data_IF_612755379428
#
_entry.id   IF_612755379428
#
_cell.length_a   1.000
_cell.length_b   1.000
_cell.length_c   1.000
_cell.angle_alpha   90.00
_cell.angle_beta   90.00
_cell.angle_gamma   90.00
#
_symmetry.space_group_name_H-M   'P 1'
#
loop_
_entity.id
_entity.type
_entity.pdbx_description
1 polymer ?
#
# COMPACT_ATOMS: atom_id res chain seq x y z
N UNK A 1 4.20 -30.24 4.52
CA UNK A 1 4.07 -28.37 5.06
C UNK A 1 2.97 -28.47 5.90
N UNK A 2 3.08 -27.47 6.65
CA UNK A 2 1.51 -27.43 7.85
C UNK A 2 0.59 -26.61 7.44
N UNK A 3 -0.28 -26.99 7.90
CA UNK A 3 -1.85 -26.50 7.23
C UNK A 3 -2.48 -25.64 8.45
N UNK A 4 -3.13 -24.87 8.36
CA UNK A 4 -3.65 -23.99 9.58
C UNK A 4 -5.03 -24.28 9.37
N UNK A 5 -5.96 -23.98 10.36
CA UNK A 5 -7.40 -23.73 10.42
C UNK A 5 -7.96 -22.00 10.87
N UNK A 6 -8.60 -21.65 9.51
CA UNK A 6 -9.30 -20.03 9.63
C UNK A 6 -10.23 -19.68 9.58
N UNK A 7 -11.25 -18.86 10.23
CA UNK A 7 -12.19 -18.83 9.64
C UNK A 7 -12.27 -16.78 10.18
N UNK A 8 -13.10 -16.53 9.78
CA UNK A 8 -13.38 -15.09 9.72
C UNK A 8 -14.99 -14.55 10.17
N UNK A 9 -15.66 -13.52 10.97
CA UNK A 9 -16.79 -12.90 11.15
C UNK A 9 -17.37 -12.20 9.76
N UNK A 10 -18.50 -11.83 9.99
CA UNK A 10 -19.02 -10.76 9.37
C UNK A 10 -20.21 -10.11 10.02
N UNK A 11 -20.02 -9.13 10.15
CA UNK A 11 -21.62 -8.08 10.54
C UNK A 11 -23.19 -7.99 9.61
N UNK A 12 -23.99 -8.21 9.96
CA UNK A 12 -24.76 -8.22 9.50
C UNK A 12 -26.21 -8.24 10.33
N UNK A 13 -27.58 -7.89 9.92
CA UNK A 13 -28.59 -7.73 10.21
C UNK A 13 -29.56 -8.74 9.50
N UNK A 14 -29.52 -9.03 8.88
CA UNK A 14 -30.04 -10.50 8.15
C UNK A 14 -29.86 -11.43 8.85
N UNK A 15 -30.69 -12.25 9.24
CA UNK A 15 -30.78 -14.29 9.89
C UNK A 15 -29.77 -14.91 8.97
N UNK A 16 -28.85 -15.54 9.69
CA UNK A 16 -27.99 -16.06 9.13
C UNK A 16 -27.87 -17.26 8.19
N UNK A 17 -28.78 -17.96 8.41
CA UNK A 17 -29.90 -19.05 7.47
C UNK A 17 -29.85 -18.25 6.15
N UNK A 18 -30.15 -17.51 5.58
CA UNK A 18 -30.24 -16.45 4.55
C UNK A 18 -29.04 -16.03 4.13
N UNK A 19 -27.71 -16.43 4.45
CA UNK A 19 -26.55 -15.68 4.04
C UNK A 19 -25.35 -16.78 3.92
N UNK A 20 -25.33 -17.11 2.41
CA UNK A 20 -24.01 -17.57 2.15
C UNK A 20 -23.14 -17.02 1.12
N UNK A 21 -21.53 -17.29 1.61
CA UNK A 21 -20.35 -17.11 1.21
C UNK A 21 -19.33 -17.88 0.51
N UNK A 22 -18.77 -16.92 -0.25
CA UNK A 22 -17.72 -17.65 -0.76
C UNK A 22 -16.21 -17.07 0.07
N UNK A 23 -15.14 -17.82 0.02
CA UNK A 23 -13.97 -17.00 0.97
C UNK A 23 -13.07 -17.67 0.29
N UNK A 24 -12.38 -16.48 -0.54
CA UNK A 24 -10.62 -16.71 -1.02
C UNK A 24 -9.69 -16.44 -0.45
N UNK A 25 -8.81 -16.89 0.31
CA UNK A 25 -7.44 -16.80 1.01
C UNK A 25 -6.04 -16.59 0.19
N UNK A 26 -5.44 -15.75 0.04
CA UNK A 26 -4.46 -15.65 -1.42
C UNK A 26 -3.42 -15.15 -1.38
N UNK A 27 -2.15 -15.23 -1.18
CA UNK A 27 -0.59 -14.18 -1.72
C UNK A 27 -0.86 -13.95 -3.41
N UNK A 28 -0.12 -13.17 -3.87
CA UNK A 28 0.52 -13.28 -4.96
C UNK A 28 1.93 -13.75 -4.59
N UNK A 29 2.79 -14.42 -5.94
CA UNK A 29 4.43 -14.44 -6.23
C UNK A 29 4.49 -13.53 -7.07
N UNK A 30 5.77 -13.78 -6.78
CA UNK A 30 6.88 -12.51 -8.03
C UNK A 30 6.35 -12.73 -9.49
N UNK A 31 5.52 -13.45 -9.65
CA UNK A 31 5.19 -13.74 -11.26
C UNK A 31 3.57 -13.26 -11.00
N UNK A 32 3.26 -12.81 -10.31
CA UNK A 32 2.17 -12.27 -10.27
C UNK A 32 1.02 -12.98 -10.15
N UNK A 33 0.89 -14.40 -10.56
CA UNK A 33 0.19 -15.69 -9.76
C UNK A 33 -0.43 -15.63 -8.28
N UNK A 34 -1.58 -15.95 -8.03
CA UNK A 34 -1.95 -16.41 -6.86
C UNK A 34 -2.34 -17.33 -6.42
N UNK A 35 -0.68 -17.53 -5.31
CA UNK A 35 -1.21 -18.69 -4.61
C UNK A 35 -2.46 -18.41 -3.78
N UNK A 36 -2.73 -19.57 -3.59
CA UNK A 36 -4.52 -19.70 -2.82
C UNK A 36 -3.66 -20.54 -1.94
N UNK A 37 -4.33 -20.20 -0.39
CA UNK A 37 -4.46 -20.68 0.64
C UNK A 37 -5.72 -21.54 1.18
N UNK A 38 -6.82 -20.81 0.90
CA UNK A 38 -8.01 -21.27 1.13
C UNK A 38 -8.98 -20.96 -0.45
N UNK A 39 -9.79 -21.83 -0.69
CA UNK A 39 -11.37 -21.28 -1.86
C UNK A 39 -12.24 -22.01 -1.39
N UNK A 40 -13.30 -22.03 -1.35
CA UNK A 40 -14.16 -22.14 -0.60
C UNK A 40 -15.60 -21.60 -1.73
N UNK A 41 -16.33 -22.13 -2.01
CA UNK A 41 -17.73 -21.22 -2.88
C UNK A 41 -19.26 -22.08 -1.96
N UNK A 42 -20.33 -20.94 -1.67
CA UNK A 42 -21.30 -21.26 -1.31
C UNK A 42 -21.27 -21.57 0.15
N UNK A 43 -21.09 -21.60 1.30
CA UNK A 43 -20.94 -22.18 2.53
C UNK A 43 -22.12 -21.30 3.24
N UNK A 44 -22.74 -22.03 3.93
CA UNK A 44 -23.58 -21.47 4.92
C UNK A 44 -22.71 -20.95 5.91
N UNK A 45 -22.94 -19.47 6.47
CA UNK A 45 -22.55 -18.63 7.61
C UNK A 45 -22.95 -19.84 9.02
N UNK A 46 -22.44 -19.73 10.25
CA UNK A 46 -23.25 -20.19 11.77
C UNK A 46 -23.63 -18.83 12.22
N UNK A 47 -24.87 -19.42 12.87
CA UNK A 47 -25.98 -18.79 13.90
C UNK A 47 -25.05 -17.32 14.51
N UNK A 48 -23.78 -17.60 14.74
CA UNK A 48 -22.99 -16.43 14.91
C UNK A 48 -22.06 -15.34 13.96
N UNK A 49 -22.56 -15.40 12.98
CA UNK A 49 -22.32 -15.10 11.57
C UNK A 49 -20.28 -15.18 11.39
N UNK A 50 -20.12 -16.40 12.16
CA UNK A 50 -18.99 -16.88 11.57
C UNK A 50 -19.02 -17.75 10.25
N UNK A 51 -17.90 -18.22 9.40
CA UNK A 51 -17.58 -18.53 8.46
C UNK A 51 -17.34 -19.62 8.96
N UNK A 52 -17.89 -21.50 8.96
CA UNK A 52 -17.23 -22.51 8.60
C UNK A 52 -15.34 -22.38 9.05
N UNK A 53 -15.33 -23.19 9.98
CA UNK A 53 -13.71 -23.42 10.13
C UNK A 53 -13.33 -23.72 8.89
N UNK A 54 -11.67 -23.31 8.17
CA UNK A 54 -11.59 -23.63 6.78
C UNK A 54 -10.05 -24.43 6.94
N UNK A 55 -10.21 -25.54 6.54
CA UNK A 55 -8.74 -26.06 6.33
C UNK A 55 -7.63 -25.30 5.42
N UNK A 56 -6.34 -25.12 5.71
CA UNK A 56 -5.42 -23.93 4.43
C UNK A 56 -4.93 -25.60 3.84
N UNK A 57 -4.78 -24.96 2.48
CA UNK A 57 -3.32 -25.91 1.31
C UNK A 57 -2.36 -26.01 2.95
N UNK A 58 -1.76 -26.95 2.44
CA UNK A 58 -0.12 -26.86 2.96
C UNK A 58 0.68 -25.55 3.09
N UNK A 59 1.47 -24.81 3.40
CA UNK A 59 2.39 -23.99 3.00
C UNK A 59 3.61 -23.86 3.98
N UNK A 60 4.47 -23.79 3.75
CA UNK A 60 6.02 -23.42 4.05
C UNK A 60 6.13 -21.69 4.14
N UNK A 61 5.42 -20.85 4.40
CA UNK A 61 5.31 -19.66 4.41
C UNK A 61 5.56 -19.01 5.40
N UNK A 62 6.56 -17.77 5.69
CA UNK A 62 6.35 -17.36 6.95
C UNK A 62 5.43 -16.73 7.87
N UNK A 63 5.42 -16.66 9.18
CA UNK A 63 3.84 -16.06 9.43
C UNK A 63 3.51 -14.79 9.49
N UNK A 64 4.73 -13.77 8.73
CA UNK A 64 4.78 -12.66 8.28
C UNK A 64 4.32 -12.13 7.58
N UNK A 65 4.38 -13.33 6.48
CA UNK A 65 3.67 -13.12 5.42
C UNK A 65 2.26 -12.68 4.91
N UNK A 66 2.23 -12.10 4.09
CA UNK A 66 0.48 -11.28 4.39
C UNK A 66 -0.24 -12.02 2.91
N UNK A 67 -1.59 -12.13 3.01
CA UNK A 67 -2.30 -12.80 2.55
C UNK A 67 -3.67 -11.86 2.57
N UNK A 68 -3.98 -11.87 1.48
CA UNK A 68 -5.34 -11.28 0.97
C UNK A 68 -6.79 -12.05 0.84
N UNK A 69 -7.74 -11.98 2.11
CA UNK A 69 -8.35 -12.51 1.79
C UNK A 69 -9.81 -11.84 1.33
N UNK A 70 -10.66 -12.57 0.28
CA UNK A 70 -11.79 -11.98 -0.04
C UNK A 70 -12.85 -13.13 0.28
N UNK A 71 -14.19 -11.62 0.62
CA UNK A 71 -15.22 -12.63 0.93
C UNK A 71 -16.75 -12.08 0.00
N UNK A 72 -17.18 -12.97 -0.41
CA UNK A 72 -18.37 -12.71 -1.76
C UNK A 72 -19.65 -13.10 -0.53
N UNK A 73 -20.88 -11.95 -0.62
CA UNK A 73 -21.94 -12.70 0.57
C UNK A 73 -22.86 -12.92 -0.77
N UNK A 74 -23.96 -13.61 -0.45
CA UNK A 74 -24.92 -13.81 -1.28
C UNK A 74 -26.30 -14.04 -0.22
N UNK A 75 -27.47 -14.16 -0.85
CA UNK A 75 -28.91 -13.78 -0.17
C UNK A 75 -29.50 -15.11 -0.63
N UNK A 76 -29.84 -16.04 0.11
CA UNK A 76 -30.62 -17.28 -0.07
C UNK A 76 -31.66 -16.64 0.11
N UNK A 77 -32.88 -17.29 -0.53
CA UNK A 77 -34.00 -17.42 -0.74
C UNK A 77 -34.96 -18.84 -0.90
N UNK A 78 -35.90 -19.16 -0.83
CA UNK A 78 -36.33 -20.49 -1.44
C UNK A 78 -36.11 -20.75 -2.48
N UNK A 79 -36.13 -19.94 -3.38
CA UNK A 79 -36.27 -19.44 -5.03
C UNK A 79 -34.60 -19.63 -5.99
N UNK A 80 -34.70 -18.77 -5.01
CA UNK A 80 -32.75 -18.36 -5.75
C UNK A 80 -31.98 -18.41 -4.77
N UNK A 81 -30.63 -18.28 -4.98
CA UNK A 81 -29.22 -17.25 -4.48
C UNK A 81 -29.01 -16.25 -5.62
N UNK A 82 -28.89 -15.38 -4.62
CA UNK A 82 -28.26 -14.04 -5.34
C UNK A 82 -26.98 -13.49 -4.77
N UNK A 83 -26.08 -13.12 -5.21
CA UNK A 83 -24.88 -11.89 -5.01
C UNK A 83 -25.57 -10.52 -4.91
N UNK A 84 -24.82 -10.74 -3.52
CA UNK A 84 -25.33 -9.38 -2.53
C UNK A 84 -24.11 -8.29 -2.87
N UNK A 85 -22.81 -8.68 -3.35
CA UNK A 85 -21.87 -7.81 -3.38
C UNK A 85 -20.96 -7.92 -4.67
N UNK A 86 -21.13 -6.25 -4.84
CA UNK A 86 -21.20 -5.95 -6.72
C UNK A 86 -19.35 -6.52 -6.77
N UNK A 87 -18.54 -6.31 -5.68
CA UNK A 87 -17.50 -7.14 -5.64
C UNK A 87 -17.05 -7.74 -4.38
N UNK A 88 -16.27 -8.54 -4.31
CA UNK A 88 -15.66 -8.79 -2.80
C UNK A 88 -15.22 -8.10 -1.93
N UNK A 89 -15.48 -8.56 -0.56
CA UNK A 89 -14.92 -7.79 0.36
C UNK A 89 -13.19 -8.11 0.13
N UNK A 90 -12.23 -7.29 0.50
CA UNK A 90 -10.94 -7.45 0.89
C UNK A 90 -10.36 -7.00 1.81
N UNK A 91 -9.40 -7.88 2.62
CA UNK A 91 -8.67 -7.64 3.69
C UNK A 91 -7.29 -8.38 3.64
N UNK A 92 -6.15 -8.10 4.79
CA UNK A 92 -5.03 -8.25 4.87
C UNK A 92 -5.01 -8.69 5.91
N UNK A 93 -4.43 -9.71 6.03
CA UNK A 93 -4.06 -10.76 7.24
C UNK A 93 -2.35 -11.21 6.93
N UNK A 94 -2.04 -11.23 8.36
CA UNK A 94 -0.39 -12.22 8.00
C UNK A 94 -0.41 -13.83 8.42
N UNK A 95 0.03 -14.54 7.85
CA UNK A 95 -0.63 -16.17 8.09
C UNK A 95 -0.37 -16.31 9.80
N UNK A 96 0.58 -15.77 9.98
CA UNK A 96 -0.02 -15.43 12.05
C UNK A 96 -1.35 -15.33 12.39
N UNK A 97 -1.65 -14.30 11.71
CA UNK A 97 -3.20 -13.94 12.08
C UNK A 97 -4.18 -14.81 11.77
N UNK A 98 -4.00 -15.19 10.58
CA UNK A 98 -5.45 -16.61 9.90
C UNK A 98 -5.03 -17.92 10.73
N UNK A 99 -3.70 -18.56 11.03
CA UNK A 99 -3.44 -19.57 11.89
C UNK A 99 -3.23 -19.18 13.50
N UNK A 100 -3.73 -18.37 14.05
CA UNK A 100 -4.45 -17.98 15.29
C UNK A 100 -5.61 -18.10 15.64
N UNK A 101 -6.53 -17.60 14.23
CA UNK A 101 -7.86 -17.11 14.87
C UNK A 101 -8.23 -15.89 14.88
N UNK A 102 -7.41 -14.87 15.02
CA UNK A 102 -7.27 -13.60 15.07
C UNK A 102 -7.36 -12.83 14.11
N UNK A 103 -7.99 -13.13 13.00
CA UNK A 103 -8.83 -12.83 12.19
C UNK A 103 -10.12 -12.06 12.43
N UNK A 104 -10.66 -12.20 13.48
CA UNK A 104 -11.96 -11.82 14.29
C UNK A 104 -11.59 -11.24 15.64
N UNK A 105 -10.48 -11.77 15.94
CA UNK A 105 -10.10 -11.90 18.06
C UNK A 105 -8.22 -12.02 18.41
N UNK A 106 -8.73 -11.26 19.34
CA UNK A 106 -9.38 -10.63 19.60
C UNK A 106 -9.16 -8.94 19.55
N UNK A 107 -8.67 -8.32 18.68
CA UNK A 107 -8.89 -7.39 17.67
C UNK A 107 -10.09 -7.97 16.36
N UNK A 108 -11.39 -7.65 16.63
CA UNK A 108 -12.70 -8.33 16.26
C UNK A 108 -12.08 -7.49 15.18
N UNK A 109 -11.43 -8.42 13.71
CA UNK A 109 -11.63 -7.18 12.86
C UNK A 109 -13.34 -8.27 11.73
N UNK A 110 -14.16 -7.27 12.34
CA UNK A 110 -15.45 -7.99 12.11
C UNK A 110 -15.24 -7.55 10.35
N UNK A 111 -15.41 -8.60 9.37
CA UNK A 111 -15.22 -7.99 7.87
C UNK A 111 -17.17 -7.89 7.37
N UNK A 112 -17.15 -8.14 5.98
CA UNK A 112 -17.98 -7.39 5.61
C UNK A 112 -19.01 -6.75 6.41
N UNK A 113 -19.82 -5.77 6.31
CA UNK A 113 -20.75 -5.38 6.80
C UNK A 113 -22.28 -6.18 6.00
N UNK A 114 -23.29 -6.26 5.82
CA UNK A 114 -24.12 -6.56 5.23
C UNK A 114 -26.20 -6.28 6.23
N UNK A 115 -26.38 -4.69 5.69
CA UNK A 115 -27.84 -4.57 6.29
C UNK A 115 -28.76 -4.30 5.51
N UNK A 116 -29.99 -4.95 5.73
CA UNK A 116 -31.05 -4.27 5.01
C UNK A 116 -31.53 -3.64 5.55
N UNK A 117 -32.24 -2.49 4.66
CA UNK A 117 -32.91 -1.19 5.11
C UNK A 117 -34.27 -2.16 5.91
N UNK A 118 -34.85 -1.04 6.86
CA UNK A 118 -36.10 -1.30 7.30
C UNK A 118 -37.19 -1.45 6.46
N UNK A 119 -37.02 -0.70 5.12
CA UNK A 119 -38.26 -1.24 4.10
C UNK A 119 -37.78 -2.32 3.13
N UNK A 120 -36.85 -2.52 3.15
CA UNK A 120 -35.78 -3.77 2.25
C UNK A 120 -36.52 -5.36 3.53
N UNK A 121 -36.29 -5.19 4.73
CA UNK A 121 -36.54 -6.29 5.62
C UNK A 121 -38.17 -6.29 5.63
N UNK A 122 -39.33 -5.58 5.24
CA UNK A 122 -40.15 -5.31 5.13
C UNK A 122 -41.45 -6.34 4.14
N UNK A 123 -40.02 -6.13 2.95
CA UNK A 123 -40.41 -6.71 1.90
C UNK A 123 -39.56 -8.20 1.75
N UNK A 124 -38.81 -8.51 2.63
CA UNK A 124 -38.38 -9.68 2.00
C UNK A 124 -38.82 -10.84 3.33
N UNK A 125 -39.80 -11.60 2.84
CA UNK A 125 -40.89 -12.69 2.72
C UNK A 125 -39.95 -13.77 2.24
N UNK A 126 -39.98 -14.67 3.02
CA UNK A 126 -39.51 -16.04 2.32
C UNK A 126 -40.37 -15.76 0.60
N UNK A 127 -39.33 -15.87 -0.55
CA UNK A 127 -40.08 -15.83 -1.66
C UNK A 127 -40.43 -14.37 -2.77
N UNK A 128 -40.07 -13.18 -1.49
CA UNK A 128 -39.91 -12.11 -2.56
C UNK A 128 -38.56 -11.51 -3.24
N UNK A 129 -38.55 -10.81 -4.47
CA UNK A 129 -37.53 -10.81 -5.55
C UNK A 129 -37.07 -9.30 -4.57
N UNK A 130 -37.60 -8.37 -4.21
CA UNK A 130 -36.66 -7.45 -4.07
C UNK A 130 -35.38 -7.13 -3.10
N UNK A 131 -34.44 -7.77 -3.04
CA UNK A 131 -33.00 -7.78 -2.08
C UNK A 131 -32.46 -6.70 -2.93
N UNK A 132 -32.42 -5.50 -2.76
CA UNK A 132 -31.16 -4.81 -2.68
C UNK A 132 -30.27 -4.38 -1.44
N UNK A 133 -29.38 -5.36 -1.38
CA UNK A 133 -28.58 -5.24 0.26
C UNK A 133 -27.27 -4.50 -0.20
N UNK A 134 -26.79 -4.53 0.90
CA UNK A 134 -25.87 -3.35 1.01
C UNK A 134 -25.83 -2.14 1.30
N UNK A 135 -25.36 -1.65 2.34
CA UNK A 135 -24.53 -0.46 2.49
C UNK A 135 -23.62 -1.05 3.97
N UNK A 136 -22.29 -1.35 3.56
CA UNK A 136 -21.47 -0.90 4.30
C UNK A 136 -22.20 0.78 4.72
N UNK A 137 -22.46 0.98 5.63
CA UNK A 137 -22.46 2.18 5.91
C UNK A 137 -21.02 2.58 6.21
N UNK A 138 -20.57 3.23 4.60
CA UNK A 138 -19.13 4.13 4.75
C UNK A 138 -19.84 5.22 5.38
N UNK A 139 -18.71 5.55 6.52
CA UNK A 139 -18.79 7.28 6.60
C UNK A 139 -18.54 7.78 5.68
N UNK A 140 -18.78 9.18 5.21
CA UNK A 140 -18.57 9.94 4.16
C UNK A 140 -16.87 9.29 4.61
N UNK A 141 -16.56 9.70 2.85
CA UNK A 141 -14.85 8.83 2.65
C UNK A 141 -14.27 9.74 3.75
N UNK A 142 -13.07 9.55 4.51
CA UNK A 142 -11.94 10.61 5.22
C UNK A 142 -11.45 11.34 4.51
N UNK A 143 -10.84 11.19 3.48
CA UNK A 143 -10.22 11.79 2.71
C UNK A 143 -11.22 12.97 1.75
N UNK A 144 -10.85 14.56 1.80
CA UNK A 144 -11.35 15.10 1.18
C UNK A 144 -10.88 16.52 1.23
N UNK A 145 -10.46 16.79 0.16
CA UNK A 145 -9.57 18.62 0.00
C UNK A 145 -10.17 19.14 0.04
N UNK A 146 -9.52 20.72 1.08
CA UNK A 146 -10.38 21.71 1.35
C UNK A 146 -10.79 22.41 0.01
N UNK A 147 -9.92 22.36 -0.93
CA UNK A 147 -9.99 23.79 -1.75
C UNK A 147 -10.96 22.89 -3.21
N UNK A 148 -10.98 21.63 -2.88
CA UNK A 148 -11.67 20.63 -4.35
C UNK A 148 -12.62 19.31 -3.33
N UNK A 149 -13.23 20.01 -2.38
CA UNK A 149 -14.26 19.06 -2.04
C UNK A 149 -15.26 17.78 -2.88
N UNK A 150 -15.90 17.13 -2.25
CA UNK A 150 -16.57 16.23 -2.45
C UNK A 150 -17.83 16.76 -3.42
N UNK A 151 -17.74 16.36 -4.63
CA UNK A 151 -18.40 16.93 -6.26
C UNK A 151 -17.95 18.01 -6.57
N UNK A 152 -16.50 18.51 -6.55
CA UNK A 152 -15.71 19.36 -6.97
C UNK A 152 -14.93 18.56 -8.22
N UNK A 153 -15.12 19.26 -9.54
CA UNK A 153 -14.60 18.33 -10.58
C UNK A 153 -13.17 17.95 -10.62
N UNK A 154 -12.04 18.75 -10.39
CA UNK A 154 -11.19 18.10 -9.59
C UNK A 154 -10.83 17.74 -8.38
N UNK A 155 -11.68 17.08 -7.70
CA UNK A 155 -11.52 16.19 -6.91
C UNK A 155 -10.22 15.51 -6.57
N UNK A 156 -9.23 15.35 -6.00
CA UNK A 156 -8.50 14.24 -6.34
C UNK A 156 -8.52 13.20 -5.57
N UNK A 157 -9.79 12.92 -4.71
CA UNK A 157 -9.98 11.94 -3.95
C UNK A 157 -11.18 11.22 -4.54
N UNK A 158 -11.74 11.37 -5.67
CA UNK A 158 -13.01 10.71 -6.40
C UNK A 158 -12.89 9.45 -6.53
N UNK A 159 -13.65 8.76 -6.47
CA UNK A 159 -13.67 7.20 -6.42
C UNK A 159 -13.21 6.79 -7.93
N UNK A 160 -13.82 7.55 -9.13
CA UNK A 160 -13.25 6.43 -10.44
C UNK A 160 -11.70 6.96 -10.26
N UNK A 161 -11.20 8.28 -10.05
CA UNK A 161 -10.12 8.49 -10.26
C UNK A 161 -8.95 7.55 -9.19
N UNK A 162 -9.21 7.72 -8.27
CA UNK A 162 -8.54 6.79 -7.29
C UNK A 162 -8.19 5.14 -7.77
N UNK A 163 -10.02 5.04 -7.82
CA UNK A 163 -10.06 2.92 -8.70
C UNK A 163 -8.83 3.71 -9.67
N UNK A 164 -8.65 4.34 -10.53
CA UNK A 164 -8.21 3.82 -12.03
C UNK A 164 -6.35 4.27 -11.66
N UNK A 165 -6.28 5.11 -10.13
CA UNK A 165 -4.91 4.80 -9.78
C UNK A 165 -4.25 3.59 -9.42
N UNK A 166 -5.22 3.31 -8.26
CA UNK A 166 -4.88 1.89 -7.91
C UNK A 166 -4.75 0.96 -9.06
N UNK A 167 -5.44 1.10 -10.05
CA UNK A 167 -5.37 0.01 -11.11
C UNK A 167 -4.35 0.27 -12.07
N UNK A 168 -3.61 1.25 -12.14
CA UNK A 168 -2.51 1.62 -12.98
C UNK A 168 -1.55 1.06 -12.11
N UNK A 169 -1.13 1.96 -10.43
CA UNK A 169 -0.12 1.04 -9.74
C UNK A 169 -0.27 -0.38 -9.56
N UNK A 170 -1.47 -1.06 -9.66
CA UNK A 170 -1.32 -2.55 -9.54
C UNK A 170 -0.56 -3.05 -10.75
N UNK A 171 -0.95 -2.63 -12.28
CA UNK A 171 -0.42 -2.98 -13.11
C UNK A 171 1.02 -2.60 -13.45
N UNK A 172 1.57 -2.25 -12.64
CA UNK A 172 3.28 -1.31 -12.58
C UNK A 172 3.17 -0.06 -13.78
N UNK A 173 2.36 0.55 -14.38
CA UNK A 173 2.16 1.21 -15.52
C UNK A 173 2.85 2.99 -14.65
N UNK A 174 2.94 2.81 -13.74
CA UNK A 174 2.98 4.15 -12.93
C UNK A 174 3.35 3.65 -11.11
N UNK A 175 4.39 4.69 -11.36
CA UNK A 175 4.85 4.45 -9.60
C UNK A 175 4.99 5.68 -8.70
N UNK A 176 5.07 5.41 -7.18
CA UNK A 176 5.07 6.69 -6.47
C UNK A 176 5.83 7.93 -6.56
N UNK A 177 4.88 9.17 -6.74
CA UNK A 177 5.22 10.19 -6.78
C UNK A 177 5.32 11.67 -5.93
N UNK A 178 6.64 11.73 -5.32
CA UNK A 178 6.13 12.60 -4.09
C UNK A 178 5.80 13.52 -4.52
N UNK A 179 5.50 14.30 -5.56
CA UNK A 179 5.56 15.64 -6.04
C UNK A 179 6.70 16.32 -5.42
N UNK A 180 6.48 17.60 -4.95
CA UNK A 180 7.09 18.86 -4.46
C UNK A 180 7.53 18.08 -2.97
N UNK A 181 6.88 17.46 -2.24
CA UNK A 181 7.09 17.06 -1.02
C UNK A 181 8.29 16.17 -0.42
N UNK A 182 8.53 16.35 1.14
CA UNK A 182 9.52 15.31 1.40
C UNK A 182 8.67 14.21 1.67
N UNK A 183 8.73 13.53 0.90
CA UNK A 183 7.73 11.97 0.59
C UNK A 183 8.52 11.12 0.13
N UNK A 184 9.86 11.51 -0.27
CA UNK A 184 10.68 10.74 -1.00
C UNK A 184 10.94 9.15 -0.18
N UNK A 185 11.18 9.34 1.38
CA UNK A 185 10.92 7.92 1.96
C UNK A 185 9.86 7.08 2.16
N UNK A 186 8.68 7.51 1.95
CA UNK A 186 7.34 6.80 1.40
C UNK A 186 7.50 6.41 0.54
N UNK A 187 7.83 7.10 -0.28
CA UNK A 187 7.64 7.02 -1.97
C UNK A 187 8.41 5.53 -2.16
N UNK A 188 10.04 5.95 -1.86
CA UNK A 188 11.05 4.23 -1.67
C UNK A 188 10.35 3.06 -0.90
N UNK A 189 9.38 3.40 -0.15
CA UNK A 189 9.30 2.12 1.14
C UNK A 189 7.42 1.73 0.06
N UNK A 190 6.61 2.43 -0.54
CA UNK A 190 5.93 1.92 -1.09
C UNK A 190 6.24 1.60 -2.44
N UNK A 191 7.02 1.99 -3.22
CA UNK A 191 7.67 1.55 -4.30
C UNK A 191 8.08 0.15 -4.16
N UNK A 192 9.09 -0.06 -3.16
CA UNK A 192 8.89 -1.26 -2.83
C UNK A 192 8.48 -2.29 -2.75
N UNK A 193 6.70 -1.63 -1.83
CA UNK A 193 6.16 -2.80 -2.00
C UNK A 193 5.14 -2.92 -3.31
N UNK A 194 4.63 -2.02 -3.95
CA UNK A 194 4.49 -2.29 -5.47
C UNK A 194 4.75 -3.17 -6.50
N UNK A 195 6.68 -3.45 -6.47
CA UNK A 195 7.45 -3.99 -7.14
C UNK A 195 7.17 -5.22 -6.70
N UNK A 196 7.24 -5.55 -5.25
CA UNK A 196 7.43 -7.20 -4.74
C UNK A 196 6.38 -7.54 -4.65
N UNK A 197 5.25 -6.99 -4.16
CA UNK A 197 3.44 -6.99 -3.73
C UNK A 197 2.66 -5.99 -4.02
N UNK A 198 2.20 -5.89 -5.97
CA UNK A 198 1.12 -4.71 -5.74
C UNK A 198 0.06 -4.69 -5.28
N UNK A 199 -0.56 -6.27 -5.05
CA UNK A 199 -1.81 -6.36 -4.38
C UNK A 199 -1.93 -6.02 -3.09
N UNK A 200 -1.05 -6.13 -1.80
CA UNK A 200 -0.90 -5.33 -0.67
C UNK A 200 -1.00 -4.04 -0.99
N UNK A 201 -0.20 -3.46 -2.18
CA UNK A 201 -0.04 -2.11 -2.61
C UNK A 201 -1.48 -1.39 -2.46
N UNK A 202 -2.12 -2.36 -3.74
CA UNK A 202 -3.87 -2.14 -4.12
C UNK A 202 -4.64 -2.31 -2.99
N UNK A 203 -4.21 -2.72 -2.17
CA UNK A 203 -5.35 -2.75 -0.75
C UNK A 203 -5.18 -2.06 0.21
N UNK A 204 -3.68 -1.43 0.30
CA UNK A 204 -3.68 -0.52 1.54
C UNK A 204 -4.07 0.77 1.05
N UNK A 205 -3.86 1.09 -0.08
CA UNK A 205 -4.75 2.26 -0.66
C UNK A 205 -5.57 2.40 -0.68
N UNK A 206 -6.64 1.29 -1.14
CA UNK A 206 -8.09 1.14 -0.95
C UNK A 206 -8.70 1.29 0.29
N UNK A 207 -7.67 0.39 1.60
CA UNK A 207 -8.19 1.09 2.99
C UNK A 207 -7.92 1.89 3.50
N UNK A 208 -6.92 2.91 3.12
CA UNK A 208 -6.57 4.14 3.30
C UNK A 208 -7.68 5.15 2.64
N UNK A 209 -8.43 5.11 1.83
CA UNK A 209 -9.11 5.46 1.07
C UNK A 209 -10.28 5.24 1.58
N UNK A 210 -10.81 4.28 1.94
CA UNK A 210 -12.26 3.47 2.22
C UNK A 210 -12.53 3.83 4.00
N UNK A 211 -11.63 4.18 4.47
CA UNK A 211 -11.68 3.63 6.04
C UNK A 211 -10.28 4.89 7.28
N UNK A 212 -9.49 5.64 5.92
CA UNK A 212 -8.29 6.19 6.48
C UNK A 212 -7.39 5.80 7.24
N UNK A 213 -7.14 4.48 7.03
CA UNK A 213 -6.20 3.13 7.78
C UNK A 213 -6.27 1.99 7.46
N UNK A 214 -4.70 1.73 7.38
CA UNK A 214 -4.62 0.23 7.01
C UNK A 214 -3.37 -0.48 8.02
N UNK A 215 -3.09 -1.78 7.63
CA UNK A 215 -2.13 -2.30 8.28
C UNK A 215 -1.35 -3.39 8.03
N UNK A 216 -0.16 -3.32 7.48
CA UNK A 216 0.57 -3.91 6.00
C UNK A 216 1.54 -4.72 7.18
N UNK A 217 1.58 -6.16 7.67
CA UNK A 217 2.18 -6.76 8.37
C UNK A 217 1.79 -6.21 9.76
N UNK A 218 2.71 -5.47 10.67
CA UNK A 218 2.67 -4.95 11.51
C UNK A 218 3.03 -3.82 11.56
N UNK A 219 2.96 -2.82 10.57
CA UNK A 219 3.01 -1.23 10.00
C UNK A 219 1.41 -1.18 10.18
N UNK A 220 0.98 0.09 11.08
CA UNK A 220 -0.07 0.41 11.29
C UNK A 220 0.26 1.66 10.72
N UNK A 221 -0.81 2.22 9.36
CA UNK A 221 -0.67 3.97 9.11
C UNK A 221 -2.24 4.19 9.43
N UNK A 222 -2.13 5.13 10.27
CA UNK A 222 -3.90 6.13 10.48
C UNK A 222 -3.05 7.52 10.60
N UNK A 223 -3.36 8.06 9.22
CA UNK A 223 -3.50 9.44 9.65
C UNK A 223 -4.44 10.11 10.20
N UNK A 224 -3.62 11.49 10.64
CA UNK A 224 -4.61 12.60 11.31
C UNK A 224 -5.48 13.04 10.97
N UNK A 225 -6.57 13.73 11.09
CA UNK A 225 -7.57 14.41 10.82
C UNK A 225 -6.49 15.64 9.28
N UNK A 226 -5.92 16.42 9.69
CA UNK A 226 -5.19 17.09 8.56
C UNK A 226 -4.82 16.75 7.69
N UNK A 227 -4.24 15.51 7.84
CA UNK A 227 -3.63 15.03 6.58
C UNK A 227 -5.33 14.27 5.90
N UNK A 228 -6.03 13.61 6.07
CA UNK A 228 -7.33 13.45 5.71
C UNK A 228 -8.06 15.06 5.23
N UNK A 229 -7.75 15.80 5.53
CA UNK A 229 -8.37 16.98 5.42
C UNK A 229 -7.66 18.03 4.48
N UNK A 230 -6.81 17.83 3.72
CA UNK A 230 -5.31 18.36 3.45
C UNK A 230 -6.18 20.08 2.75
N UNK A 231 -5.14 20.68 3.05
CA UNK A 231 -5.19 21.96 2.66
C UNK A 231 -4.46 22.63 1.36
N UNK A 232 -4.26 23.36 0.34
CA UNK A 232 -3.30 24.09 -0.56
C UNK A 232 -3.47 23.42 -2.13
N UNK A 233 -3.32 23.41 -2.76
CA UNK A 233 -3.24 23.24 -4.55
C UNK A 233 -2.91 22.24 -4.48
N UNK A 234 -3.78 21.17 -5.30
CA UNK A 234 -3.55 19.89 -5.56
C UNK A 234 -2.90 19.74 -6.87
N UNK A 235 -3.33 20.59 -7.87
CA UNK A 235 -3.35 21.17 -9.35
C UNK A 235 -2.37 22.90 -9.72
N UNK A 236 -1.11 22.31 -10.85
CA UNK A 236 -0.98 23.55 -11.33
C UNK A 236 -2.14 24.23 -12.49
N UNK A 237 -2.67 24.97 -12.00
CA UNK A 237 -3.45 25.88 -13.13
C UNK A 237 -2.68 26.34 -13.63
N UNK A 238 -1.33 26.65 -14.02
CA UNK A 238 -0.85 27.19 -15.24
C UNK A 238 -0.92 26.15 -16.56
N UNK A 239 -1.33 25.36 -16.34
CA UNK A 239 -1.52 24.62 -17.67
C UNK A 239 -2.90 24.13 -17.80
N UNK A 240 -3.32 24.00 -19.06
CA UNK A 240 -5.07 23.78 -19.07
C UNK A 240 -4.88 22.32 -20.44
N UNK A 241 -5.05 21.15 -19.45
CA UNK A 241 -6.39 21.08 -18.24
C UNK A 241 -4.86 21.21 -17.29
N UNK A 242 -5.51 21.58 -15.97
CA UNK A 242 -4.71 21.65 -14.78
C UNK A 242 -3.56 20.28 -15.16
N UNK A 243 -2.76 20.28 -14.39
CA UNK A 243 -2.12 19.21 -14.12
C UNK A 243 -1.36 18.65 -12.23
N UNK A 244 -1.68 17.36 -11.84
CA UNK A 244 -1.22 16.99 -10.82
C UNK A 244 -0.28 17.76 -10.31
N UNK A 245 0.16 18.29 -9.08
CA UNK A 245 1.33 18.83 -8.31
C UNK A 245 1.56 17.08 -7.70
N UNK A 246 0.79 16.61 -7.00
CA UNK A 246 0.78 15.34 -6.73
C UNK A 246 -0.87 14.72 -6.64
N UNK A 247 -0.71 13.31 -6.92
CA UNK A 247 -1.88 12.45 -7.08
C UNK A 247 -3.02 12.25 -6.18
N UNK A 248 -4.00 11.68 -6.35
CA UNK A 248 -4.84 11.60 -4.72
C UNK A 248 -4.32 10.30 -4.39
N UNK A 249 -3.80 9.29 -5.02
CA UNK A 249 -2.93 8.05 -4.39
C UNK A 249 -2.02 8.61 -3.81
N UNK A 250 -1.20 9.29 -4.10
CA UNK A 250 0.37 9.06 -3.51
C UNK A 250 -0.26 10.73 -2.07
N UNK A 251 -1.16 10.99 -2.45
CA UNK A 251 -1.34 11.61 -1.37
C UNK A 251 -1.90 10.73 -0.19
N UNK A 252 -3.13 9.96 -0.39
CA UNK A 252 -3.76 8.51 0.42
C UNK A 252 -2.79 8.11 0.91
N UNK A 253 -1.67 7.40 0.17
CA UNK A 253 -0.93 6.40 0.79
C UNK A 253 0.71 6.80 1.14
N UNK A 254 1.52 7.75 0.72
CA UNK A 254 3.33 8.66 1.41
C UNK A 254 2.74 9.60 2.34
N UNK A 255 1.75 10.33 1.96
CA UNK A 255 1.14 11.62 3.37
C UNK A 255 0.84 10.72 4.42
N UNK A 256 -0.11 9.67 4.26
CA UNK A 256 -0.44 9.11 5.32
C UNK A 256 0.68 8.36 6.29
N UNK A 257 1.54 7.36 5.21
CA UNK A 257 2.56 6.78 5.84
C UNK A 257 3.18 8.05 6.78
N UNK A 258 3.68 8.89 6.03
CA UNK A 258 4.51 10.06 7.11
C UNK A 258 3.68 10.62 8.06
N UNK A 259 2.82 10.97 8.16
CA UNK A 259 1.95 11.28 8.82
C UNK A 259 1.72 10.53 10.40
N UNK A 260 1.61 9.98 10.30
CA UNK A 260 1.13 8.24 11.21
C UNK A 260 2.14 8.29 12.15
N UNK A 261 3.09 8.66 12.00
CA UNK A 261 4.98 8.24 12.51
C UNK A 261 5.29 9.54 13.17
N UNK A 262 4.46 10.67 13.03
CA UNK A 262 5.17 12.16 13.53
C UNK A 262 3.72 12.86 14.21
N UNK A 263 4.18 12.43 15.46
CA UNK A 263 3.43 12.73 16.54
C UNK A 263 3.85 14.43 16.86
N UNK A 264 4.11 15.14 16.75
CA UNK A 264 4.51 16.14 16.33
C UNK A 264 4.40 17.35 14.96
N UNK A 265 4.57 16.78 14.05
CA UNK A 265 4.38 17.33 13.06
C UNK A 265 3.25 17.13 11.93
N UNK A 266 2.46 17.54 11.75
CA UNK A 266 0.78 17.15 10.94
C UNK A 266 1.25 17.25 9.90
N UNK A 267 1.17 16.77 8.46
CA UNK A 267 1.53 16.49 7.56
C UNK A 267 -0.39 17.12 6.77
N UNK A 268 -0.85 18.18 6.83
CA UNK A 268 -1.56 18.96 6.54
C UNK A 268 -2.13 19.65 5.44
N UNK A 269 -1.00 20.05 4.54
CA UNK A 269 -1.17 20.97 3.53
C UNK A 269 0.26 20.20 2.22
N UNK A 270 -0.77 20.48 1.31
CA UNK A 270 -0.11 20.32 -0.13
C UNK A 270 1.62 20.72 -0.30
N UNK A 271 2.17 22.03 0.50
CA UNK A 271 2.61 22.66 0.26
C UNK A 271 3.83 22.71 1.54
N UNK A 272 3.50 22.13 2.59
CA UNK A 272 4.08 21.55 3.44
C UNK A 272 5.54 21.39 3.49
N UNK A 273 6.62 22.52 3.77
CA UNK A 273 7.70 22.55 3.70
C UNK A 273 8.94 21.81 4.80
N UNK A 274 7.95 21.57 5.86
CA UNK A 274 8.66 21.39 7.37
C UNK A 274 8.88 19.89 7.62
N UNK A 275 8.40 18.90 6.80
CA UNK A 275 8.81 17.60 7.05
C UNK A 275 9.95 17.15 6.37
N UNK A 276 11.47 17.34 7.01
CA UNK A 276 12.48 17.17 6.85
C UNK A 276 12.34 15.71 6.23
N UNK A 277 13.98 14.97 5.82
CA UNK A 277 14.02 13.71 5.26
C UNK A 277 13.79 12.76 6.30
N UNK A 278 12.60 11.58 5.51
CA UNK A 278 12.74 10.46 7.09
C UNK A 278 14.02 10.19 7.23
N UNK A 279 14.63 9.58 8.77
CA UNK A 279 15.57 9.16 9.07
C UNK A 279 15.81 7.47 8.46
N UNK A 280 16.74 7.25 8.76
CA UNK A 280 16.81 5.99 7.91
C UNK A 280 16.50 4.85 9.11
N UNK A 281 16.65 5.29 10.62
CA UNK A 281 16.05 4.47 11.48
C UNK A 281 14.33 4.46 11.03
N UNK A 282 13.87 5.41 10.97
CA UNK A 282 12.31 5.40 10.94
C UNK A 282 11.99 4.16 9.55
N UNK A 283 12.60 4.56 8.31
CA UNK A 283 12.48 4.16 7.24
C UNK A 283 12.98 2.10 7.38
N UNK A 284 14.14 1.97 8.24
CA UNK A 284 14.23 0.48 8.51
C UNK A 284 12.90 0.07 9.29
N UNK A 285 12.56 0.39 10.40
CA UNK A 285 11.61 0.63 10.99
C UNK A 285 10.15 0.08 9.96
N UNK A 286 9.49 0.99 9.48
CA UNK A 286 8.52 0.64 8.67
C UNK A 286 8.67 -0.20 7.44
N UNK A 287 9.62 -0.72 6.85
CA UNK A 287 10.20 -1.99 5.85
C UNK A 287 10.06 -3.42 7.14
N UNK A 288 10.69 -3.14 8.06
CA UNK A 288 10.75 -4.49 8.98
C UNK A 288 9.55 -4.69 9.28
N UNK A 289 8.76 -3.57 9.98
CA UNK A 289 7.09 -3.81 10.33
C UNK A 289 6.17 -4.56 9.11
N UNK A 290 6.36 -4.35 8.10
CA UNK A 290 5.62 -4.47 6.84
C UNK A 290 5.97 -5.98 6.46
N UNK A 291 6.90 -6.28 7.04
CA UNK A 291 7.17 -7.87 7.03
C UNK A 291 8.80 -8.20 6.14
N UNK A 292 9.32 -6.87 5.56
CA UNK A 292 10.78 -7.12 5.04
C UNK A 292 11.79 -7.52 6.35
N UNK A 293 12.54 -8.38 5.71
CA UNK A 293 14.03 -9.19 6.41
C UNK A 293 14.94 -7.40 6.24
N UNK A 294 15.92 -6.90 6.72
CA UNK A 294 16.37 -5.98 6.77
C UNK A 294 18.14 -6.88 6.57
N UNK A 295 18.81 -7.14 5.86
CA UNK A 295 20.21 -8.02 5.91
C UNK A 295 21.59 -6.85 6.30
N UNK A 296 21.30 -6.05 5.37
CA UNK A 296 22.28 -4.73 5.72
C UNK A 296 21.40 -3.36 5.84
N UNK A 297 22.56 -2.83 6.86
CA UNK A 297 22.51 -1.02 7.22
C UNK A 297 23.11 -0.36 7.54
N UNK A 298 23.89 0.68 6.70
CA UNK A 298 24.70 1.90 6.35
C UNK A 298 24.84 2.77 6.38
N UNK A 299 23.14 3.51 6.24
CA UNK A 299 22.33 4.43 6.14
C UNK A 299 22.98 5.49 7.24
N UNK A 300 23.15 6.60 6.63
CA UNK A 300 23.99 7.37 8.14
C UNK A 300 24.09 9.00 7.80
N UNK A 301 24.66 9.43 8.39
CA UNK A 301 25.70 10.92 7.96
C UNK A 301 27.05 10.59 7.50
N UNK A 302 27.33 9.57 7.38
CA UNK A 302 28.85 8.99 6.76
C UNK A 302 28.59 8.89 5.33
N UNK A 303 29.47 9.17 4.45
CA UNK A 303 29.65 9.17 3.55
C UNK A 303 30.27 7.23 3.46
N UNK A 304 29.55 7.05 1.92
CA UNK A 304 29.78 5.44 1.64
C UNK A 304 30.96 5.45 1.22
N UNK A 305 31.68 3.88 0.09
CA UNK A 305 32.52 4.01 -0.08
C UNK A 305 32.11 3.20 -1.27
N UNK A 306 33.73 2.76 -2.16
CA UNK A 306 33.21 1.74 -2.97
C UNK A 306 32.99 0.39 -2.88
N UNK A 307 33.44 0.13 -1.93
CA UNK A 307 33.07 -1.25 -1.30
C UNK A 307 31.65 -1.62 -1.25
N UNK A 308 30.70 -0.29 -1.02
CA UNK A 308 29.68 -0.41 -0.25
C UNK A 308 29.36 -0.15 -2.04
N UNK A 309 29.04 0.12 -2.81
CA UNK A 309 28.94 0.22 -4.04
C UNK A 309 28.52 -1.06 -4.53
N UNK A 310 29.93 -1.83 -4.78
CA UNK A 310 30.19 -3.23 -4.73
C UNK A 310 28.99 -4.66 -4.17
N UNK A 311 28.84 -3.75 -2.85
CA UNK A 311 28.07 -4.79 -2.56
C UNK A 311 26.81 -4.36 -2.70
N UNK A 312 26.35 -3.16 -2.96
CA UNK A 312 24.62 -2.92 -3.01
C UNK A 312 25.04 -3.38 -4.83
N UNK A 313 25.76 -3.46 -5.59
CA UNK A 313 25.74 -4.01 -6.90
C UNK A 313 24.84 -5.35 -6.78
N UNK A 314 25.73 -6.39 -5.65
CA UNK A 314 25.83 -7.79 -5.57
C UNK A 314 24.55 -7.91 -5.36
N UNK A 315 23.99 -7.53 -4.32
CA UNK A 315 22.49 -7.31 -3.71
C UNK A 315 21.32 -7.12 -4.78
N UNK A 316 21.31 -6.01 -5.58
CA UNK A 316 20.71 -5.71 -6.68
C UNK A 316 20.30 -6.86 -7.65
N UNK A 317 22.04 -7.25 -8.11
CA UNK A 317 21.81 -8.68 -8.45
C UNK A 317 21.48 -9.88 -8.44
N UNK A 318 20.95 -10.18 -6.87
CA UNK A 318 20.23 -10.72 -6.21
C UNK A 318 19.09 -10.67 -6.36
N UNK A 319 18.53 -9.35 -6.83
CA UNK A 319 16.46 -9.31 -6.53
C UNK A 319 16.40 -8.57 -5.33
N UNK A 320 17.64 -8.29 -3.89
CA UNK A 320 17.42 -7.52 -3.00
C UNK A 320 16.87 -6.17 -3.52
N UNK A 321 15.88 -5.07 -2.41
CA UNK A 321 15.74 -4.10 -2.65
C UNK A 321 17.06 -3.06 -1.74
N UNK A 322 16.97 -1.83 -2.94
CA UNK A 322 18.87 -1.39 -2.62
C UNK A 322 18.04 -0.17 -2.36
N UNK A 323 17.74 0.59 -0.67
CA UNK A 323 16.96 1.63 -0.52
C UNK A 323 18.61 2.49 -0.12
N UNK A 324 19.03 3.71 -0.92
CA UNK A 324 20.30 4.09 -0.89
C UNK A 324 19.49 5.70 0.08
N UNK A 325 20.50 6.45 0.55
CA UNK A 325 20.45 7.95 1.05
C UNK A 325 21.33 8.84 0.39
N UNK A 326 20.98 9.48 -0.47
CA UNK A 326 21.68 10.80 -1.31
C UNK A 326 21.49 12.30 -0.96
N UNK A 327 22.54 12.81 -1.01
CA UNK A 327 22.50 14.10 -1.94
C UNK A 327 21.54 14.66 -3.30
N UNK A 328 20.58 14.82 -2.92
CA UNK A 328 19.37 14.95 -4.42
C UNK A 328 20.04 15.35 -5.59
N UNK A 329 20.94 16.47 -5.37
CA UNK A 329 22.13 17.49 -6.13
C UNK A 329 22.63 16.60 -7.48
N UNK A 330 22.75 15.23 -6.69
CA UNK A 330 23.50 14.38 -8.08
C UNK A 330 22.45 13.96 -8.97
N UNK A 331 21.04 13.96 -8.95
CA UNK A 331 20.12 13.54 -9.54
C UNK A 331 19.53 15.35 -11.02
N UNK A 332 19.37 14.35 -12.12
CA UNK A 332 18.66 15.37 -13.45
C UNK A 332 17.62 16.37 -12.65
N UNK A 333 17.67 17.08 -13.47
CA UNK A 333 16.09 18.61 -12.69
C UNK A 333 16.39 19.32 -10.94
N UNK A 334 18.02 18.44 -10.00
CA UNK A 334 17.92 18.92 -8.96
C UNK A 334 18.97 19.40 -8.91
N UNK A 335 18.74 20.77 -9.03
CA UNK A 335 20.49 22.26 -8.92
C UNK A 335 20.60 22.29 -7.37
N UNK A 336 20.81 22.09 -6.37
CA UNK A 336 21.20 21.72 -5.18
C UNK A 336 22.94 21.83 -5.36
N UNK A 337 23.42 22.32 -4.70
CA UNK A 337 24.78 22.07 -4.30
C UNK A 337 25.07 21.70 -3.42
N UNK A 338 24.58 21.39 -2.27
CA UNK A 338 23.98 20.75 -1.30
C UNK A 338 24.52 19.32 -1.00
N UNK A 339 25.41 19.28 -0.58
CA UNK A 339 26.06 17.65 -0.17
C UNK A 339 25.50 16.66 0.94
N UNK A 340 24.53 17.41 1.75
CA UNK A 340 24.10 17.33 3.05
C UNK A 340 23.29 15.71 2.65
N UNK A 341 22.97 14.81 3.02
CA UNK A 341 22.04 13.70 2.46
C UNK A 341 20.32 14.00 2.86
N UNK A 342 19.32 14.13 1.50
CA UNK A 342 18.06 15.04 2.19
C UNK A 342 17.38 14.17 1.04
N UNK A 343 17.67 13.01 0.24
CA UNK A 343 16.90 12.27 -0.70
C UNK A 343 17.06 10.78 -0.59
N UNK A 344 15.74 10.11 -0.52
CA UNK A 344 15.99 8.82 -0.79
C UNK A 344 15.81 8.29 -1.94
N UNK A 345 16.79 6.88 -2.47
CA UNK A 345 16.31 6.19 -3.65
C UNK A 345 16.70 4.89 -3.76
N UNK A 346 15.79 4.10 -5.17
CA UNK A 346 15.42 2.78 -4.61
C UNK A 346 16.63 2.47 -5.90
N UNK A 347 17.38 1.58 -5.90
CA UNK A 347 17.84 0.54 -7.12
C UNK A 347 17.38 -0.01 -7.73
N UNK A 348 17.21 0.11 -9.25
CA UNK A 348 16.76 -0.90 -9.99
C UNK A 348 17.67 -1.67 -10.96
N UNK A 349 19.01 -1.26 -11.28
CA UNK A 349 20.39 -2.24 -11.39
C UNK A 349 21.32 -1.68 -11.15
N UNK A 350 22.24 -2.58 -11.28
CA UNK A 350 23.68 -2.17 -10.68
C UNK A 350 24.22 -0.88 -11.64
N UNK A 351 24.98 -0.48 -10.41
CA UNK A 351 25.82 1.43 -10.94
C UNK A 351 26.84 0.45 -11.52
N UNK A 352 26.84 1.01 -12.89
CA UNK A 352 28.25 1.10 -14.13
C UNK A 352 28.75 2.05 -13.94
N UNK A 353 30.40 2.17 -14.60
CA UNK A 353 31.22 2.84 -14.87
C UNK A 353 31.54 2.86 -16.49
N UNK A 354 31.70 4.02 -17.31
CA UNK A 354 32.09 3.44 -18.54
C UNK A 354 33.89 4.12 -18.65
N UNK A 355 34.00 3.71 -19.63
CA UNK A 355 36.19 4.30 -20.04
C UNK A 355 35.87 5.87 -19.89
N UNK A 356 34.99 6.52 -19.71
CA UNK A 356 35.51 8.19 -19.48
C UNK A 356 35.30 8.25 -17.50
N UNK A 357 35.00 7.19 -16.87
CA UNK A 357 34.41 7.43 -15.34
C UNK A 357 33.17 7.38 -15.21
N UNK A 358 32.51 7.79 -15.91
CA UNK A 358 31.43 8.12 -15.81
C UNK A 358 30.43 7.15 -15.50
N UNK A 359 28.95 7.05 -14.21
CA UNK A 359 28.70 6.21 -14.35
C UNK A 359 27.10 6.26 -14.65
N UNK A 360 26.58 5.33 -14.65
CA UNK A 360 25.04 5.19 -14.77
C UNK A 360 24.52 3.97 -13.93
N UNK A 361 23.39 4.55 -13.66
CA UNK A 361 22.42 3.91 -12.37
C UNK A 361 20.94 4.27 -12.87
N UNK A 362 20.58 2.81 -13.26
CA UNK A 362 18.74 2.69 -12.88
C UNK A 362 18.44 2.95 -12.09
N UNK A 363 17.58 3.53 -11.48
CA UNK A 363 16.53 4.01 -9.85
C UNK A 363 15.31 4.67 -10.19
N UNK A 364 15.02 4.38 -9.15
CA UNK A 364 13.93 4.73 -8.63
C UNK A 364 13.67 6.26 -7.82
N UNK A 365 13.21 7.54 -8.63
CA UNK A 365 12.85 8.56 -8.04
C UNK A 365 11.66 9.34 -8.99
N UNK A 366 11.10 10.52 -8.12
CA UNK A 366 10.29 11.10 -8.54
C UNK A 366 9.37 10.18 -9.39
N UNK A 367 8.34 9.22 -9.08
CA UNK A 367 7.74 8.39 -9.88
C UNK A 367 7.64 7.96 -10.87
N UNK A 368 9.29 7.65 -11.82
CA UNK A 368 10.01 6.97 -12.33
C UNK A 368 11.26 6.47 -12.35
N UNK A 369 11.59 5.17 -12.72
CA UNK A 369 12.51 4.30 -12.92
C UNK A 369 13.61 4.58 -14.22
N UNK A 370 14.76 4.88 -14.39
CA UNK A 370 15.21 5.49 -15.49
C UNK A 370 16.64 5.83 -14.34
N UNK A 371 18.11 5.65 -15.61
CA UNK A 371 19.18 6.78 -15.07
C UNK A 371 18.79 7.95 -14.47
N UNK A 372 18.87 8.40 -13.33
CA UNK A 372 17.68 9.89 -12.87
C UNK A 372 19.54 10.36 -12.59
N UNK A 373 21.04 9.52 -12.79
CA UNK A 373 22.11 10.73 -12.41
C UNK A 373 22.63 11.54 -13.52
N UNK A 374 23.08 12.99 -13.29
CA UNK A 374 23.60 14.03 -14.31
C UNK A 374 24.52 13.66 -14.72
N UNK A 375 24.49 13.88 -16.14
CA UNK A 375 25.94 13.32 -16.94
C UNK A 375 26.91 14.21 -16.52
N UNK A 376 28.52 13.30 -16.70
CA UNK A 376 29.50 13.55 -16.42
C UNK A 376 29.96 13.41 -15.00
N UNK A 377 28.62 12.53 -14.55
CA UNK A 377 28.93 12.09 -12.93
C UNK A 377 29.82 11.17 -12.74
N UNK A 378 30.68 11.50 -12.13
CA UNK A 378 31.81 10.31 -11.85
C UNK A 378 31.93 9.91 -10.60
N UNK A 379 32.65 8.37 -10.24
CA UNK A 379 32.57 7.78 -9.10
C UNK A 379 32.88 8.40 -8.43
N UNK A 380 33.70 9.65 -8.16
CA UNK A 380 34.37 10.04 -7.18
C UNK A 380 33.05 11.14 -6.59
N UNK A 381 32.77 11.69 -7.46
CA UNK A 381 31.74 12.84 -7.57
C UNK A 381 30.32 12.23 -6.88
N UNK A 382 30.46 10.89 -7.14
CA UNK A 382 29.04 10.39 -6.55
C UNK A 382 29.45 9.98 -5.17
N UNK A 383 30.12 9.55 -4.33
CA UNK A 383 30.51 9.02 -3.35
C UNK A 383 30.68 10.52 -2.59
N UNK A 384 30.75 11.64 -3.15
CA UNK A 384 30.92 12.98 -1.92
C UNK A 384 29.27 13.24 -1.85
N UNK A 385 28.28 12.26 -2.24
CA UNK A 385 27.04 12.79 -2.07
C UNK A 385 25.89 11.43 -1.84
N UNK A 386 26.85 9.68 -1.51
CA UNK A 386 26.57 9.03 -1.26
C UNK A 386 26.07 8.90 0.28
N UNK A 387 25.48 8.50 1.11
CA UNK A 387 25.74 8.23 2.69
C UNK A 387 25.24 6.96 2.77
N UNK A 388 25.19 6.02 1.55
CA UNK A 388 25.17 4.28 2.62
C UNK A 388 23.42 4.16 2.11
N UNK A 389 22.82 2.81 2.60
CA UNK A 389 21.78 2.31 2.75
C UNK A 389 21.46 1.27 3.35
N UNK A 390 20.23 0.47 2.97
CA UNK A 390 19.71 -0.61 3.64
C UNK A 390 19.08 -1.38 2.54
N UNK A 391 19.47 -2.66 2.63
CA UNK A 391 18.88 -3.64 2.00
C UNK A 391 18.07 -4.93 2.83
N UNK A 392 17.22 -4.88 1.82
CA UNK A 392 16.03 -5.89 2.33
C UNK A 392 15.78 -6.96 1.55
N UNK A 393 15.53 -8.07 1.92
CA UNK A 393 15.46 -9.46 1.11
C UNK A 393 13.71 -8.84 0.42
N UNK A 394 13.54 -9.22 -0.90
CA UNK A 394 11.66 -9.18 -1.27
C UNK A 394 10.92 -9.55 -0.41
N UNK A 395 9.95 -8.78 -0.36
CA UNK A 395 8.35 -8.85 0.47
C UNK A 395 8.16 -10.27 -0.38
N UNK A 396 7.54 -11.50 0.70
CA UNK A 396 6.85 -12.79 -0.45
C UNK A 396 5.57 -12.81 0.05
#
# INVERSE_FOLDING_TARGET
MPTHIVSTRIRSNVPPDYILYDLLIYRMDAQRNKRILVDVTQQNIQSNYETQQHITQETSDPGATIYIMEVTLYRQNMLETRRITPTPFNKMYTLAELSSGRAWSPIKRENPCYFETREQTRLVKPGEENIQAVQISSPERPFIAKEYPIGHDLDPFERSIIREQITTRFNQLDYPNQGWGSLCGPAAFFYCIQMDRPDVYAQAARELWCWGKTKIGELEITPGEGCCRPSGNFYNHKRNPPTPLISGIDWITLASLRDSENAMINYDAVDCPAAGVTMWQTLAEWFQKAGYELVFCNAGITRGSVDDIRLFNDYVNRGYKVVTLVAGGLLEGNDSILTMPNHWIVWDSQLTQNDRDEISLALFSWGNVKNHIKTDMTIHRFLNRFFGGMVFKPLK
#
